data_IF_075105174567
#
_entry.id   IF_075105174567
#
_cell.length_a   1.000
_cell.length_b   1.000
_cell.length_c   1.000
_cell.angle_alpha   90.00
_cell.angle_beta   90.00
_cell.angle_gamma   90.00
#
_symmetry.space_group_name_H-M   'P 1'
#
loop_
_entity.id
_entity.type
_entity.pdbx_description
1 polymer ?
#
# COMPACT_ATOMS: atom_id res chain seq x y z
N UNK A 1 12.53 10.08 14.19
CA UNK A 1 11.62 11.12 13.55
C UNK A 1 11.09 10.23 12.21
N UNK A 2 11.87 10.27 11.02
CA UNK A 2 11.15 9.62 10.29
C UNK A 2 10.44 8.59 10.14
N UNK A 3 10.61 7.33 10.87
CA UNK A 3 9.61 6.07 11.55
C UNK A 3 8.14 6.70 11.65
N UNK A 4 8.03 7.93 12.84
CA UNK A 4 6.87 8.28 13.27
C UNK A 4 6.32 9.02 12.27
N UNK A 5 6.76 9.91 11.18
CA UNK A 5 5.97 10.52 10.21
C UNK A 5 5.51 10.24 9.05
N UNK A 6 6.55 8.46 8.94
CA UNK A 6 5.70 7.70 7.78
C UNK A 6 4.73 6.86 8.22
N UNK A 7 4.62 6.58 9.94
CA UNK A 7 3.59 6.28 10.69
C UNK A 7 2.62 7.05 10.47
N UNK A 8 2.54 8.23 10.72
CA UNK A 8 1.16 9.19 10.76
C UNK A 8 1.13 9.77 8.94
N UNK A 9 1.64 9.88 8.38
CA UNK A 9 1.29 9.74 6.64
C UNK A 9 0.52 8.66 6.18
N UNK A 10 0.24 7.44 6.85
CA UNK A 10 -0.68 6.39 6.68
C UNK A 10 -2.28 7.25 6.40
N UNK A 11 -3.20 7.24 5.89
CA UNK A 11 -4.30 7.89 5.30
C UNK A 11 -5.39 7.35 5.93
N UNK A 12 -6.48 7.18 6.33
CA UNK A 12 -7.76 6.79 6.77
C UNK A 12 -7.89 5.54 5.98
N UNK A 13 -8.02 5.56 5.01
CA UNK A 13 -8.30 4.40 3.78
C UNK A 13 -7.19 3.59 3.45
N UNK A 14 -6.14 3.50 4.22
CA UNK A 14 -4.94 2.54 4.40
C UNK A 14 -4.01 2.82 3.90
N UNK A 15 -3.86 3.67 2.54
CA UNK A 15 -2.66 4.03 1.51
C UNK A 15 -2.08 5.20 1.76
N UNK A 16 -0.67 5.54 0.93
CA UNK A 16 -0.24 6.41 0.83
C UNK A 16 -0.54 7.22 0.04
N UNK A 17 -0.90 8.41 0.14
CA UNK A 17 -0.44 9.64 -1.66
C UNK A 17 0.99 10.40 -1.31
N UNK A 18 1.78 10.08 -2.60
CA UNK A 18 2.42 11.54 -3.16
C UNK A 18 2.29 13.11 -3.12
N UNK A 19 0.68 13.16 -3.47
CA UNK A 19 0.04 14.36 -3.22
C UNK A 19 -1.18 15.01 -2.87
N UNK A 20 -1.83 15.77 -2.80
CA UNK A 20 -3.36 15.66 -2.08
C UNK A 20 -3.91 14.64 -1.38
N UNK A 21 -5.14 14.29 -1.54
CA UNK A 21 -5.81 13.43 -0.62
C UNK A 21 -6.08 12.22 -0.87
N UNK A 22 -5.69 11.57 -1.84
CA UNK A 22 -5.91 10.18 -2.67
C UNK A 22 -4.57 8.87 -2.55
N UNK A 23 -5.08 7.67 -2.09
CA UNK A 23 -3.66 6.95 -1.66
C UNK A 23 -3.94 6.25 -3.45
N UNK A 24 -2.62 6.16 -3.32
CA UNK A 24 -2.18 5.20 -4.81
C UNK A 24 -1.03 4.12 -4.38
N UNK A 25 -1.06 3.12 -4.81
CA UNK A 25 -0.67 2.25 -5.06
C UNK A 25 0.99 1.97 -5.36
N UNK A 26 1.46 3.25 -6.07
CA UNK A 26 2.54 3.26 -6.12
C UNK A 26 3.87 4.05 -5.27
N UNK A 27 2.54 4.79 -4.18
CA UNK A 27 3.49 5.55 -3.37
C UNK A 27 2.98 4.60 -2.13
N UNK A 28 2.00 4.21 -1.48
CA UNK A 28 1.76 2.60 -0.74
C UNK A 28 3.07 1.63 -0.76
N UNK A 29 4.00 1.22 -1.73
CA UNK A 29 4.29 0.64 -1.84
C UNK A 29 5.81 1.07 -2.14
N UNK A 30 5.88 1.98 -1.98
CA UNK A 30 7.29 2.92 -2.31
C UNK A 30 7.63 3.03 -0.64
N UNK A 31 6.47 3.38 0.32
CA UNK A 31 6.30 3.30 2.02
C UNK A 31 6.48 2.50 2.36
N UNK A 32 5.90 1.31 2.13
CA UNK A 32 5.94 0.01 2.63
C UNK A 32 7.40 -0.45 2.15
N UNK A 33 7.92 -0.29 1.35
CA UNK A 33 9.30 -0.94 0.97
C UNK A 33 10.21 -0.62 2.24
N UNK A 34 10.36 1.06 2.50
CA UNK A 34 10.83 1.58 3.28
C UNK A 34 10.69 0.98 5.37
N UNK A 35 9.14 0.90 5.42
CA UNK A 35 8.95 -0.32 6.57
C UNK A 35 9.62 -1.24 6.78
N UNK A 36 9.46 -2.14 5.75
CA UNK A 36 9.84 -3.15 5.29
C UNK A 36 11.79 -3.22 5.61
N UNK A 37 12.40 -2.31 4.79
CA UNK A 37 13.76 -2.01 5.15
C UNK A 37 14.32 -1.35 6.84
N UNK A 38 13.25 -0.90 7.37
CA UNK A 38 13.87 -0.01 8.50
C UNK A 38 13.24 -1.06 9.29
N UNK A 39 12.55 -2.15 9.38
CA UNK A 39 12.11 -3.39 10.26
C UNK A 39 10.50 -2.53 11.22
N UNK A 40 10.04 -2.27 10.62
CA UNK A 40 8.94 -1.13 10.92
C UNK A 40 7.54 -1.53 10.44
N UNK A 41 6.03 -1.27 10.55
CA UNK A 41 5.32 -1.64 10.24
C UNK A 41 4.09 -0.11 9.99
N UNK A 42 3.37 -0.01 9.21
CA UNK A 42 2.26 1.19 9.29
C UNK A 42 0.42 -0.04 9.78
N UNK A 43 -0.10 0.58 9.78
CA UNK A 43 -1.88 0.04 10.37
C UNK A 43 -1.99 -1.20 9.09
N UNK A 44 -1.25 -2.14 9.82
CA UNK A 44 -1.27 -3.81 8.29
C UNK A 44 -3.04 -4.26 7.67
N UNK A 45 -3.61 -3.67 8.50
CA UNK A 45 -5.04 -4.26 8.50
C UNK A 45 -5.73 -3.06 7.19
N UNK A 46 -5.85 -2.01 8.03
CA UNK A 46 -6.57 -0.47 7.27
C UNK A 46 -5.60 -0.85 6.00
N UNK A 47 -4.27 -0.99 5.57
CA UNK A 47 -3.27 -0.88 4.22
C UNK A 47 -3.69 -2.38 3.40
N UNK A 48 -4.13 -3.51 3.84
CA UNK A 48 -4.33 -4.69 3.19
C UNK A 48 -6.30 -4.17 2.91
N UNK A 49 -6.69 -3.38 3.43
CA UNK A 49 -8.31 -3.00 2.83
C UNK A 49 -7.89 -1.91 1.82
N UNK A 50 -7.06 -0.67 1.70
CA UNK A 50 -6.84 -0.06 0.53
C UNK A 50 -6.60 -1.29 -0.31
N UNK A 51 -5.95 -2.27 -0.33
CA UNK A 51 -5.17 -2.65 -1.43
C UNK A 51 -6.38 -3.70 -1.93
N UNK A 52 -7.14 -4.21 -1.16
CA UNK A 52 -8.29 -5.11 -1.51
C UNK A 52 -9.06 -4.09 -2.59
N UNK A 53 -9.62 -3.11 -2.26
CA UNK A 53 -9.88 -2.34 -3.08
C UNK A 53 -9.61 -1.97 -4.26
N UNK A 54 -8.61 -1.73 -4.42
CA UNK A 54 -7.44 -1.67 -5.56
C UNK A 54 -7.75 -2.81 -6.41
N UNK A 55 -8.11 -3.84 -6.50
CA UNK A 55 -8.18 -4.98 -7.09
C UNK A 55 -9.69 -5.35 -8.07
N UNK A 56 -9.50 -5.80 -8.93
CA UNK A 56 -10.66 -5.52 -9.86
C UNK A 56 -10.61 -7.20 -10.51
N UNK A 57 -11.91 -7.65 -11.46
CA UNK A 57 -12.36 -8.55 -11.60
C UNK A 57 -11.15 -9.22 -12.81
N UNK A 58 -10.41 -8.75 -13.11
CA UNK A 58 -9.17 -9.44 -14.00
C UNK A 58 -8.13 -10.28 -12.75
N UNK A 59 -8.43 -10.03 -11.47
CA UNK A 59 -7.66 -10.04 -10.52
C UNK A 59 -6.71 -9.67 -10.40
N UNK A 60 -5.90 -8.72 -11.48
CA UNK A 60 -5.15 -7.21 -11.36
C UNK A 60 -5.34 -6.32 -10.27
N UNK A 61 -4.54 -5.47 -10.40
CA UNK A 61 -4.49 -4.41 -9.54
C UNK A 61 -4.61 -3.04 -10.30
N UNK A 62 -5.47 -2.03 -10.36
CA UNK A 62 -5.36 -0.46 -10.52
C UNK A 62 -4.65 0.08 -9.71
N UNK A 63 -4.08 1.63 -10.19
CA UNK A 63 -3.58 2.34 -8.96
C UNK A 63 -3.90 2.87 -7.98
N UNK A 64 -5.22 3.03 -8.56
CA UNK A 64 -6.57 3.40 -7.32
C UNK A 64 -7.89 2.41 -7.35
N UNK A 65 -8.31 2.73 -6.32
CA UNK A 65 -9.68 2.02 -6.33
C UNK A 65 -10.27 2.56 -8.02
N UNK A 66 -10.94 1.18 -8.57
CA UNK A 66 -11.73 1.13 -9.55
C UNK A 66 -11.23 1.87 -11.17
N UNK A 67 -10.00 1.93 -10.92
CA UNK A 67 -8.61 2.32 -12.28
C UNK A 67 -8.42 1.04 -12.95
N UNK A 68 -7.99 1.02 -14.04
CA UNK A 68 -7.32 -0.34 -14.95
C UNK A 68 -6.47 -1.15 -14.03
N UNK A 69 -6.59 -1.87 -14.40
CA UNK A 69 -5.78 -2.96 -14.16
C UNK A 69 -4.24 -2.70 -15.10
N UNK A 70 -2.75 -2.84 -14.20
CA UNK A 70 -1.70 -3.23 -15.05
C UNK A 70 -0.58 -4.16 -13.96
N UNK A 71 0.65 -4.18 -15.36
CA UNK A 71 0.86 -5.33 -14.67
C UNK A 71 2.09 -4.40 -13.42
N UNK A 72 2.31 -2.87 -13.59
CA UNK A 72 3.18 -2.35 -12.60
C UNK A 72 2.13 -2.38 -11.22
N UNK A 73 1.25 -2.13 -11.27
CA UNK A 73 0.09 -1.92 -10.13
C UNK A 73 0.15 -3.57 -9.58
N UNK A 74 -0.35 -4.19 -10.38
CA UNK A 74 -0.11 -5.83 -9.87
C UNK A 74 1.06 -6.37 -8.60
N UNK A 75 1.91 -5.60 -9.17
CA UNK A 75 3.44 -6.00 -8.94
C UNK A 75 3.46 -4.80 -7.83
N UNK A 76 3.20 -4.11 -7.69
CA UNK A 76 3.05 -3.08 -6.19
C UNK A 76 2.32 -4.13 -5.05
N UNK A 77 0.77 -4.26 -5.98
CA UNK A 77 0.04 -4.92 -4.83
C UNK A 77 0.45 -6.30 -4.03
N UNK A 78 1.34 -7.23 -4.97
CA UNK A 78 1.72 -8.53 -4.85
C UNK A 78 2.78 -8.35 -3.68
N UNK A 79 3.52 -7.60 -3.94
CA UNK A 79 4.73 -7.38 -3.08
C UNK A 79 4.38 -6.65 -1.76
N UNK A 80 3.39 -5.81 -1.45
CA UNK A 80 3.15 -5.13 -0.04
C UNK A 80 2.28 -6.44 0.25
N UNK A 81 1.27 -7.02 0.15
CA UNK A 81 0.70 -8.04 0.55
C UNK A 81 1.68 -9.12 1.01
N UNK A 82 2.19 -9.33 0.15
CA UNK A 82 3.31 -10.58 0.86
C UNK A 82 4.19 -10.04 1.92
N UNK A 83 4.56 -8.78 1.99
CA UNK A 83 5.41 -7.98 3.53
C UNK A 83 3.90 -7.90 4.70
N UNK A 84 2.78 -7.59 4.33
CA UNK A 84 1.50 -7.47 5.18
C UNK A 84 1.61 -8.93 5.70
N UNK A 85 1.89 -10.16 4.73
CA UNK A 85 1.62 -11.36 5.22
C UNK A 85 2.81 -11.74 6.11
N UNK A 86 4.20 -11.33 5.98
CA UNK A 86 5.38 -11.49 6.77
C UNK A 86 5.49 -10.73 7.91
N UNK A 87 4.87 -9.47 8.12
CA UNK A 87 4.83 -8.72 9.29
C UNK A 87 3.37 -9.26 10.40
N UNK A 88 2.96 -9.78 9.99
CA UNK A 88 1.42 -10.35 10.89
C UNK A 88 2.13 -11.75 12.03
N UNK A 89 3.22 -12.28 11.08
CA UNK A 89 3.67 -13.34 12.07
C UNK A 89 4.69 -12.99 13.41
#
# INVERSE_FOLDING_TARGET
AVVRALKAAQRPDGGFSAVGDTSDLATTYRVMRAFWMLKEKPHLGRLREFISRCRNADGGYGPSPGQPSTASTTYFAAIVLHWIDQLQE
#
